data_IF_572978473929
#
_entry.id   IF_572978473929
#
_cell.length_a   1.000
_cell.length_b   1.000
_cell.length_c   1.000
_cell.angle_alpha   90.00
_cell.angle_beta   90.00
_cell.angle_gamma   90.00
#
_symmetry.space_group_name_H-M   'P 1'
#
loop_
_entity.id
_entity.type
_entity.pdbx_description
1 polymer ?
#
# COMPACT_ATOMS: atom_id res chain seq x y z
N UNK A 1 32.36 -81.65 24.74
CA UNK A 1 33.31 -80.67 24.88
C UNK A 1 31.96 -79.17 23.72
N UNK A 2 31.27 -79.04 24.29
CA UNK A 2 30.79 -77.28 24.16
C UNK A 2 29.76 -76.90 24.92
N UNK A 3 30.62 -75.69 25.09
CA UNK A 3 29.51 -75.00 26.72
C UNK A 3 28.47 -74.20 26.18
N UNK A 4 26.91 -74.39 26.45
CA UNK A 4 26.17 -73.55 26.32
C UNK A 4 26.45 -72.15 27.14
N UNK A 5 26.34 -71.43 26.40
CA UNK A 5 26.13 -69.94 26.77
C UNK A 5 24.92 -69.25 26.67
N UNK A 6 24.38 -69.24 28.15
CA UNK A 6 23.60 -68.64 28.69
C UNK A 6 24.10 -67.05 28.75
N UNK A 7 23.58 -66.19 27.70
CA UNK A 7 23.60 -64.26 27.61
C UNK A 7 22.52 -64.44 28.21
N UNK A 8 23.02 -64.14 29.95
CA UNK A 8 22.40 -63.41 31.13
C UNK A 8 22.09 -61.68 30.37
N UNK A 9 21.19 -61.47 29.61
CA UNK A 9 20.68 -60.01 29.20
C UNK A 9 19.79 -59.51 30.87
N UNK A 10 21.22 -59.05 31.79
CA UNK A 10 21.02 -57.65 32.40
C UNK A 10 20.22 -56.71 32.15
N UNK A 11 19.18 -56.59 31.80
CA UNK A 11 18.20 -55.73 32.02
C UNK A 11 18.49 -54.20 32.44
N UNK A 12 18.87 -53.37 31.90
CA UNK A 12 19.22 -52.33 32.77
C UNK A 12 18.53 -51.38 33.91
N UNK A 13 18.59 -51.29 34.93
CA UNK A 13 18.31 -50.35 35.36
C UNK A 13 17.86 -49.33 35.39
N UNK A 14 16.77 -49.04 34.55
CA UNK A 14 16.30 -47.82 34.36
C UNK A 14 15.59 -46.96 35.40
N UNK A 15 16.61 -46.39 35.81
CA UNK A 15 16.15 -45.47 37.31
C UNK A 15 15.00 -44.60 36.59
N UNK A 16 14.29 -44.56 36.58
CA UNK A 16 13.08 -43.50 36.71
C UNK A 16 13.76 -42.36 37.50
N UNK A 17 14.53 -41.25 36.95
CA UNK A 17 14.65 -40.05 37.39
C UNK A 17 13.35 -39.02 37.39
N UNK A 18 12.66 -39.41 38.46
CA UNK A 18 11.55 -38.79 38.52
C UNK A 18 11.78 -37.16 38.40
N UNK A 19 10.42 -36.73 37.38
CA UNK A 19 10.35 -35.29 37.08
C UNK A 19 10.82 -34.56 37.91
N UNK A 20 11.44 -33.72 38.31
CA UNK A 20 11.38 -32.59 38.82
C UNK A 20 10.85 -31.32 38.86
N UNK A 21 10.57 -30.59 40.16
CA UNK A 21 10.07 -29.66 39.76
C UNK A 21 10.57 -28.56 38.50
N UNK A 22 11.85 -28.50 38.87
CA UNK A 22 12.52 -27.78 38.28
C UNK A 22 12.81 -27.78 36.80
N UNK A 23 12.90 -29.12 36.17
CA UNK A 23 12.43 -29.59 34.73
C UNK A 23 11.23 -28.99 34.54
N UNK A 24 9.96 -29.23 35.01
CA UNK A 24 8.49 -28.84 34.89
C UNK A 24 8.78 -27.39 34.37
N UNK A 25 9.15 -26.69 35.49
CA UNK A 25 9.11 -24.93 35.43
C UNK A 25 9.76 -24.21 34.39
N UNK A 26 11.14 -24.85 34.10
CA UNK A 26 11.96 -24.55 32.55
C UNK A 26 10.87 -25.51 31.55
N UNK A 27 10.66 -26.13 31.46
CA UNK A 27 9.49 -27.03 30.33
C UNK A 27 8.29 -25.93 29.77
N UNK A 28 7.83 -25.21 31.08
CA UNK A 28 6.86 -24.18 31.05
C UNK A 28 7.32 -22.85 30.56
N UNK A 29 8.37 -22.41 31.05
CA UNK A 29 8.61 -21.12 30.55
C UNK A 29 9.36 -21.14 28.93
N UNK A 30 9.56 -22.27 28.61
CA UNK A 30 10.14 -22.19 27.64
C UNK A 30 8.90 -22.70 26.28
N UNK A 31 7.73 -23.09 26.87
CA UNK A 31 6.12 -23.24 25.71
C UNK A 31 5.97 -22.05 25.87
N UNK A 32 6.28 -21.46 27.55
CA UNK A 32 5.74 -20.03 27.21
C UNK A 32 6.44 -18.88 26.41
N UNK A 33 7.53 -18.60 26.04
CA UNK A 33 8.39 -17.88 25.31
C UNK A 33 8.33 -18.23 23.93
N UNK A 34 7.82 -19.40 23.57
CA UNK A 34 7.73 -20.11 22.27
C UNK A 34 6.40 -19.33 21.58
N UNK A 35 5.22 -19.79 22.51
CA UNK A 35 4.11 -19.43 22.18
C UNK A 35 3.64 -17.90 22.11
N UNK A 36 4.23 -17.25 23.21
CA UNK A 36 4.48 -15.66 22.74
C UNK A 36 5.07 -15.10 21.72
N UNK A 37 6.31 -15.83 21.35
CA UNK A 37 6.78 -15.55 20.00
C UNK A 37 5.91 -15.97 18.90
N UNK A 38 5.28 -16.68 18.49
CA UNK A 38 4.73 -17.14 17.26
C UNK A 38 3.48 -16.94 17.63
N UNK A 39 2.42 -15.79 18.58
CA UNK A 39 1.55 -15.22 18.27
C UNK A 39 2.18 -13.70 17.97
N UNK A 40 3.34 -12.87 18.11
CA UNK A 40 3.39 -12.02 17.58
C UNK A 40 3.91 -12.10 16.15
N UNK A 41 4.73 -13.12 15.77
CA UNK A 41 5.08 -13.53 14.32
C UNK A 41 3.31 -13.19 13.39
N UNK A 42 2.30 -14.06 14.14
CA UNK A 42 1.44 -14.46 13.41
C UNK A 42 0.30 -13.10 12.89
N UNK A 43 0.33 -12.03 14.13
CA UNK A 43 -0.35 -11.11 14.48
C UNK A 43 0.60 -9.62 13.49
N UNK A 44 2.15 -9.86 13.31
CA UNK A 44 2.65 -9.41 12.36
C UNK A 44 2.31 -9.70 10.65
N UNK A 45 2.08 -10.55 10.69
CA UNK A 45 1.78 -11.52 9.16
C UNK A 45 0.53 -10.82 8.82
N UNK A 46 -0.58 -11.21 9.79
CA UNK A 46 -1.91 -10.32 9.34
C UNK A 46 -1.83 -8.69 8.89
N UNK A 47 -1.04 -8.43 9.87
CA UNK A 47 -0.74 -6.37 9.38
C UNK A 47 -0.61 -6.64 8.54
N UNK A 48 0.98 -6.96 8.26
CA UNK A 48 1.38 -6.96 6.46
C UNK A 48 0.40 -7.27 5.61
N UNK A 49 -0.51 -8.65 5.54
CA UNK A 49 -1.33 -9.43 4.53
C UNK A 49 -2.41 -8.47 4.36
N UNK A 50 -2.87 -7.62 5.35
CA UNK A 50 -3.82 -6.65 5.21
C UNK A 50 -3.14 -5.03 4.34
N UNK A 51 -1.80 -4.82 4.25
CA UNK A 51 -1.56 -3.46 3.57
C UNK A 51 -1.20 -4.11 2.66
N UNK A 52 -0.86 -5.10 2.19
CA UNK A 52 -0.46 -5.38 0.87
C UNK A 52 -1.88 -5.26 0.04
N UNK A 53 -2.69 -6.12 0.27
CA UNK A 53 -4.09 -5.63 0.08
C UNK A 53 -4.72 -4.75 -0.01
N UNK A 54 -4.61 -3.74 0.90
CA UNK A 54 -4.86 -1.88 0.36
C UNK A 54 -3.67 -1.52 -0.54
N UNK A 55 -2.70 -1.59 -0.19
CA UNK A 55 -2.33 -1.08 -1.35
C UNK A 55 -2.27 -1.52 -2.69
N UNK A 56 -3.01 -2.95 -3.14
CA UNK A 56 -3.43 -3.27 -4.07
C UNK A 56 -4.60 -2.94 -4.71
N UNK A 57 -5.72 -2.58 -4.11
CA UNK A 57 -6.62 -1.78 -4.55
C UNK A 57 -6.50 -0.53 -4.24
N UNK A 58 -5.51 0.25 -3.80
CA UNK A 58 -5.17 2.32 -3.93
C UNK A 58 -4.33 1.74 -5.25
N UNK A 59 -3.30 1.01 -5.48
CA UNK A 59 -2.57 1.00 -7.09
C UNK A 59 -4.07 0.62 -8.45
N UNK A 60 -4.71 -0.36 -7.85
CA UNK A 60 -6.40 -0.16 -8.75
C UNK A 60 -6.79 1.22 -9.48
N UNK A 61 -7.46 2.07 -8.04
CA UNK A 61 -8.29 3.16 -7.90
C UNK A 61 -7.33 4.21 -8.64
N UNK A 62 -6.05 4.01 -8.37
CA UNK A 62 -5.07 5.12 -9.13
C UNK A 62 -4.83 4.87 -10.73
N UNK A 63 -5.00 3.81 -10.88
CA UNK A 63 -4.62 3.65 -12.07
C UNK A 63 -5.87 3.79 -13.31
N UNK A 64 -7.03 3.45 -12.62
CA UNK A 64 -8.85 3.82 -12.87
C UNK A 64 -8.77 5.28 -13.07
N UNK A 65 -8.30 5.91 -12.09
CA UNK A 65 -8.16 7.29 -12.21
C UNK A 65 -7.85 7.87 -13.22
N UNK A 66 -6.27 7.59 -13.35
CA UNK A 66 -5.65 8.06 -14.38
C UNK A 66 -6.55 7.45 -15.49
N UNK A 67 -6.62 6.74 -16.19
CA UNK A 67 -7.53 6.42 -17.21
C UNK A 67 -8.71 7.44 -17.38
N UNK A 68 -9.63 7.74 -16.36
CA UNK A 68 -10.78 8.34 -16.59
C UNK A 68 -10.51 9.37 -16.96
N UNK A 69 -9.65 9.88 -16.01
CA UNK A 69 -9.03 11.68 -16.54
C UNK A 69 -8.29 11.77 -17.85
N UNK A 70 -7.23 10.57 -17.99
CA UNK A 70 -6.53 11.00 -19.33
C UNK A 70 -7.41 10.52 -20.67
N UNK A 71 -9.21 10.00 -20.88
CA UNK A 71 -9.90 9.68 -21.68
C UNK A 71 -11.26 10.97 -21.17
N UNK A 72 -10.62 12.20 -20.13
CA UNK A 72 -12.14 12.73 -19.83
C UNK A 72 -11.43 13.60 -20.91
N UNK A 73 -12.88 14.69 -21.63
CA UNK A 73 -12.36 15.86 -22.61
C UNK A 73 -11.61 16.55 -21.56
N UNK A 74 -10.76 17.81 -22.48
CA UNK A 74 -10.12 18.73 -21.51
C UNK A 74 -11.10 19.69 -20.96
N UNK A 75 -10.97 19.49 -19.38
CA UNK A 75 -11.59 20.59 -18.45
C UNK A 75 -10.77 21.17 -17.82
N UNK A 76 -11.37 22.25 -16.67
CA UNK A 76 -10.52 22.47 -15.46
C UNK A 76 -10.63 22.27 -13.83
N UNK A 77 -11.58 20.86 -13.87
CA UNK A 77 -11.80 19.89 -13.16
C UNK A 77 -11.52 18.46 -13.38
N UNK A 78 -11.09 17.77 -12.67
CA UNK A 78 -11.12 16.39 -12.77
C UNK A 78 -11.24 15.66 -11.71
N UNK A 79 -11.88 16.31 -10.63
CA UNK A 79 -12.31 15.70 -9.04
C UNK A 79 -13.42 14.48 -9.30
N UNK A 80 -14.33 14.96 -10.21
CA UNK A 80 -15.53 14.12 -10.48
C UNK A 80 -14.71 12.63 -11.12
N UNK A 81 -13.75 12.92 -12.07
CA UNK A 81 -13.17 11.53 -12.43
C UNK A 81 -12.63 10.59 -11.69
N UNK A 82 -11.84 11.20 -10.70
CA UNK A 82 -11.14 10.89 -9.23
C UNK A 82 -11.93 10.14 -8.32
N UNK A 83 -13.09 10.82 -8.02
CA UNK A 83 -14.12 10.35 -7.15
C UNK A 83 -14.64 9.28 -7.61
N UNK A 84 -15.05 9.30 -8.73
CA UNK A 84 -15.88 7.75 -9.24
C UNK A 84 -14.81 6.80 -9.09
N UNK A 85 -13.73 7.29 -9.22
CA UNK A 85 -12.91 5.61 -9.47
C UNK A 85 -12.41 5.21 -8.16
N UNK A 86 -12.41 5.64 -7.38
CA UNK A 86 -12.60 5.55 -5.50
C UNK A 86 -14.08 4.73 -5.24
N UNK A 87 -15.01 4.95 -5.54
CA UNK A 87 -16.23 4.53 -5.48
C UNK A 87 -16.36 3.57 -6.10
N UNK A 88 -15.86 3.21 -7.40
CA UNK A 88 -16.08 1.93 -7.75
C UNK A 88 -15.13 0.86 -6.78
N UNK A 89 -14.14 1.42 -6.48
CA UNK A 89 -13.39 -0.02 -5.26
C UNK A 89 -14.35 0.27 -3.65
N UNK A 90 -15.06 1.46 -3.45
CA UNK A 90 -16.42 1.28 -2.57
C UNK A 90 -16.25 2.19 -1.42
N UNK A 91 -15.04 3.26 -1.76
CA UNK A 91 -14.69 4.40 -0.82
C UNK A 91 -15.20 5.34 -0.62
N UNK A 92 -14.98 5.97 0.33
CA UNK A 92 -15.86 7.33 0.43
C UNK A 92 -15.14 8.53 -0.87
N UNK A 93 -15.22 9.49 -1.41
CA UNK A 93 -14.66 10.30 -2.79
C UNK A 93 -14.00 11.19 -2.06
N UNK A 94 -14.13 11.64 -0.75
CA UNK A 94 -13.66 12.48 0.10
C UNK A 94 -11.79 11.74 0.01
N UNK A 95 -11.71 10.59 -0.31
CA UNK A 95 -10.48 10.02 -0.74
C UNK A 95 -9.47 10.32 -1.57
N UNK A 96 -10.26 10.52 -2.80
CA UNK A 96 -9.53 11.31 -3.99
C UNK A 96 -9.30 12.78 -3.74
N UNK A 97 -7.99 13.72 -4.18
CA UNK A 97 -8.26 14.77 -4.39
C UNK A 97 -7.39 15.12 -5.22
N UNK A 98 -7.77 16.10 -6.36
CA UNK A 98 -7.60 16.52 -7.54
C UNK A 98 -6.37 17.50 -7.68
N UNK A 99 -5.13 17.81 -7.90
CA UNK A 99 -5.02 19.01 -7.72
C UNK A 99 -4.41 19.91 -9.85
N UNK A 100 -4.64 20.86 -10.15
CA UNK A 100 -4.50 21.07 -11.70
C UNK A 100 -3.88 22.44 -11.76
N UNK A 101 -2.73 21.95 -12.82
CA UNK A 101 -1.66 22.99 -12.74
C UNK A 101 -1.70 23.23 -14.24
N UNK A 102 -1.08 24.23 -15.10
CA UNK A 102 -1.20 24.70 -16.32
C UNK A 102 0.53 25.01 -16.54
N UNK A 103 1.21 24.41 -17.44
CA UNK A 103 2.79 24.77 -18.18
C UNK A 103 2.66 26.53 -18.43
N UNK A 104 3.61 27.71 -18.12
CA UNK A 104 3.48 28.49 -18.31
C UNK A 104 4.83 28.76 -19.23
N UNK A 105 5.23 28.65 -20.37
CA UNK A 105 6.34 28.89 -21.12
C UNK A 105 7.25 29.87 -20.48
N UNK A 106 8.66 30.11 -20.49
CA UNK A 106 9.43 31.23 -20.15
C UNK A 106 9.06 32.20 -21.81
N UNK A 107 9.71 33.36 -21.06
CA UNK A 107 10.02 34.58 -22.73
C UNK A 107 11.41 33.72 -23.89
N UNK A 108 11.94 33.60 -22.95
CA UNK A 108 13.38 32.81 -23.23
C UNK A 108 12.97 31.18 -23.38
N UNK A 109 14.12 30.96 -24.68
CA UNK A 109 14.04 29.29 -24.38
C UNK A 109 15.27 28.72 -23.83
N UNK A 110 16.50 30.12 -23.20
CA UNK A 110 17.43 29.73 -22.24
C UNK A 110 16.28 29.66 -20.68
N UNK A 111 15.42 30.23 -20.37
CA UNK A 111 14.73 30.30 -19.38
C UNK A 111 13.54 28.91 -18.79
N UNK A 112 13.84 28.25 -17.68
CA UNK A 112 12.97 26.96 -17.64
C UNK A 112 10.97 27.77 -17.45
N UNK A 113 9.95 27.19 -18.14
CA UNK A 113 8.80 27.59 -17.44
C UNK A 113 8.45 27.43 -16.66
N UNK A 114 7.32 27.90 -15.81
CA UNK A 114 6.87 27.78 -14.51
C UNK A 114 5.57 26.66 -14.42
N UNK A 115 5.11 25.61 -13.27
CA UNK A 115 4.26 25.16 -13.30
C UNK A 115 3.26 26.41 -12.60
N UNK A 116 2.15 26.26 -12.87
CA UNK A 116 1.04 27.56 -11.91
C UNK A 116 -0.47 26.96 -11.55
N UNK A 117 -0.71 26.90 -10.11
CA UNK A 117 -2.15 25.97 -10.16
C UNK A 117 -3.13 26.89 -11.28
N UNK A 118 -4.09 25.73 -11.86
CA UNK A 118 -5.26 25.89 -12.57
C UNK A 118 -5.88 25.97 -12.36
N UNK A 119 -6.81 26.99 -10.96
CA UNK A 119 -7.84 27.53 -10.31
C UNK A 119 -8.78 28.00 -11.31
N UNK A 120 -10.46 27.65 -11.23
CA UNK A 120 -11.67 28.30 -11.84
C UNK A 120 -10.77 29.72 -12.26
N UNK A 121 -10.87 30.58 -12.96
CA UNK A 121 -10.08 32.00 -13.43
C UNK A 121 -8.70 31.78 -13.71
N UNK A 122 -7.89 31.34 -13.86
CA UNK A 122 -6.53 31.41 -13.58
C UNK A 122 -6.26 31.00 -15.31
N UNK A 123 -5.12 31.49 -15.36
CA UNK A 123 -4.81 31.60 -17.17
C UNK A 123 -4.84 30.21 -17.74
N UNK A 124 -4.81 29.44 -16.90
CA UNK A 124 -5.27 27.90 -17.90
C UNK A 124 -6.25 27.53 -17.80
N UNK A 125 -7.10 27.92 -17.13
CA UNK A 125 -8.52 27.74 -17.21
C UNK A 125 -9.27 29.15 -17.13
N UNK A 126 -9.92 29.46 -18.46
CA UNK A 126 -10.17 30.82 -18.15
C UNK A 126 -11.91 30.38 -18.10
N UNK A 127 -12.66 30.37 -16.99
CA UNK A 127 -13.84 29.75 -16.48
C UNK A 127 -14.09 28.87 -16.08
N UNK A 128 -14.52 27.61 -17.48
CA UNK A 128 -14.44 26.12 -16.98
C UNK A 128 -13.77 25.23 -18.48
N UNK A 129 -13.66 26.52 -19.42
CA UNK A 129 -12.98 25.87 -20.72
C UNK A 129 -11.31 25.95 -20.46
N UNK A 130 -10.42 24.91 -20.58
CA UNK A 130 -8.95 24.72 -20.74
C UNK A 130 -8.72 26.08 -21.55
N UNK A 131 -7.78 26.62 -21.26
CA UNK A 131 -7.07 27.69 -22.45
C UNK A 131 -6.26 26.37 -23.58
N UNK A 132 -6.20 26.94 -24.91
CA UNK A 132 -6.12 26.23 -26.03
C UNK A 132 -4.32 26.46 -26.02
N UNK A 133 -3.56 25.39 -26.66
CA UNK A 133 -2.28 25.58 -26.92
C UNK A 133 -1.18 25.45 -25.29
N UNK A 134 -2.14 25.03 -24.06
CA UNK A 134 -1.47 25.01 -22.63
C UNK A 134 -1.34 23.54 -22.47
N UNK A 135 -0.42 23.29 -22.03
CA UNK A 135 0.21 21.85 -21.10
C UNK A 135 -0.67 22.34 -20.14
N UNK A 136 -1.03 20.93 -19.75
CA UNK A 136 -2.36 20.99 -18.44
C UNK A 136 -1.27 19.61 -17.64
N UNK A 137 -1.16 19.57 -15.80
CA UNK A 137 -0.64 18.60 -15.42
C UNK A 137 -2.29 18.05 -14.42
N UNK A 138 -2.46 17.12 -14.03
CA UNK A 138 -3.64 16.81 -13.22
C UNK A 138 -2.75 15.77 -12.25
N UNK A 139 -2.50 15.94 -11.02
CA UNK A 139 -1.88 15.66 -9.80
C UNK A 139 -2.94 15.12 -8.66
N UNK A 140 -3.45 13.59 -9.03
CA UNK A 140 -4.29 12.82 -8.75
C UNK A 140 -3.44 12.35 -7.05
N UNK A 141 -4.18 12.48 -5.93
CA UNK A 141 -3.91 11.70 -4.86
C UNK A 141 -4.69 11.32 -4.31
N UNK A 142 -4.62 9.79 -3.82
CA UNK A 142 -5.94 8.76 -3.16
C UNK A 142 -5.33 8.38 -2.06
N UNK A 143 -5.80 8.32 -0.88
CA UNK A 143 -5.39 7.81 0.37
C UNK A 143 -6.59 6.29 0.73
N UNK A 144 -5.79 5.58 1.13
CA UNK A 144 -6.56 4.68 1.43
C UNK A 144 -7.82 4.83 2.86
N UNK A 145 -8.79 4.01 2.41
CA UNK A 145 -9.82 4.64 4.02
C UNK A 145 -9.51 4.69 5.18
N UNK A 146 -8.41 3.48 5.38
CA UNK A 146 -7.49 3.68 6.70
C UNK A 146 -6.47 4.66 6.94
N UNK A 147 -6.25 5.37 6.33
CA UNK A 147 -5.50 6.43 6.51
C UNK A 147 -3.76 5.93 5.86
N UNK A 148 -3.98 4.75 5.85
CA UNK A 148 -2.12 4.15 5.87
C UNK A 148 -1.75 4.47 4.67
N UNK A 149 -2.03 4.37 3.31
CA UNK A 149 -1.31 4.40 2.85
C UNK A 149 -1.64 5.44 1.31
N UNK A 150 -0.94 6.57 0.74
CA UNK A 150 -1.29 7.61 -0.28
C UNK A 150 -0.71 7.02 -1.43
N UNK A 151 -1.04 7.23 -2.76
CA UNK A 151 -0.70 7.09 -3.29
C UNK A 151 -0.95 8.19 -4.71
N UNK A 152 -0.24 8.93 -5.69
CA UNK A 152 0.03 10.36 -6.35
C UNK A 152 0.10 9.89 -7.64
N UNK A 153 -0.12 9.79 -8.58
CA UNK A 153 -0.33 10.05 -10.24
C UNK A 153 -0.51 10.84 -10.38
N UNK A 154 0.76 11.59 -11.78
CA UNK A 154 0.40 13.00 -12.53
C UNK A 154 -0.27 12.45 -13.89
N UNK A 155 -0.83 12.87 -14.74
CA UNK A 155 -1.53 12.82 -16.08
C UNK A 155 -1.28 13.97 -16.58
N UNK A 156 -0.23 13.86 -17.54
CA UNK A 156 -0.30 15.56 -18.53
C UNK A 156 -1.28 15.38 -19.67
N UNK A 157 -1.79 16.60 -20.35
CA UNK A 157 -2.99 16.75 -21.67
C UNK A 157 -2.10 18.11 -21.88
N UNK A 158 -2.09 17.60 -23.31
CA UNK A 158 -1.38 18.67 -24.50
C UNK A 158 -2.54 18.34 -26.13
N UNK A 159 -3.01 19.44 -26.10
CA UNK A 159 -3.72 20.00 -27.66
C UNK A 159 -2.33 20.48 -28.65
N UNK A 160 -1.56 19.68 -28.70
CA UNK A 160 -1.11 19.58 -30.02
C UNK A 160 -1.23 18.96 -31.71
#
# INVERSE_FOLDING_TARGET
MAKRMEQEHAAPDVRDRGVSLVEVVVAIVLIGTVVVATINAVSGSIRVSSTSRTAAQLETAIVNAADRVNRAERGCDYTIYAQAAVQTEGWDPSTAAVTHEYYLPAASPTQQGTWQTGSAGAPGCAGTEPTDLLVQRVTINITSPDGSVRRSIQVVKSSV
#
